data_IF_667600943690
#
_entry.id   IF_667600943690
#
_cell.length_a   1.000
_cell.length_b   1.000
_cell.length_c   1.000
_cell.angle_alpha   90.00
_cell.angle_beta   90.00
_cell.angle_gamma   90.00
#
_symmetry.space_group_name_H-M   'P 1'
#
loop_
_entity.id
_entity.type
_entity.pdbx_description
1 polymer ?
#
# COMPACT_ATOMS: atom_id res chain seq x y z
N UNK A 1 5.80 -12.33 4.92
CA UNK A 1 4.61 -13.48 5.18
C UNK A 1 3.80 -12.75 5.26
N UNK A 2 3.83 -11.34 5.55
CA UNK A 2 2.72 -10.51 5.86
C UNK A 2 2.15 -9.63 4.61
N UNK A 3 2.63 -9.40 3.73
CA UNK A 3 1.72 -9.64 2.69
C UNK A 3 0.74 -10.49 2.03
N UNK A 4 0.78 -11.73 1.83
CA UNK A 4 -0.33 -12.55 1.77
C UNK A 4 -0.87 -12.79 3.03
N UNK A 5 -1.20 -12.30 4.40
CA UNK A 5 -1.91 -11.98 5.51
C UNK A 5 -2.68 -11.01 4.97
N UNK A 6 -2.16 -9.61 4.33
CA UNK A 6 -2.70 -8.41 4.06
C UNK A 6 -4.25 -8.73 3.13
N UNK A 7 -3.71 -9.70 2.52
CA UNK A 7 -4.62 -9.59 1.08
C UNK A 7 -5.34 -10.96 1.52
N UNK A 8 -5.46 -11.90 2.58
CA UNK A 8 -6.51 -12.58 3.10
C UNK A 8 -7.74 -11.69 3.89
N UNK A 9 -7.09 -10.44 4.77
CA UNK A 9 -7.91 -9.88 5.52
C UNK A 9 -8.60 -8.73 4.21
N UNK A 10 -8.08 -8.16 3.55
CA UNK A 10 -8.73 -7.65 2.67
C UNK A 10 -9.95 -8.23 2.06
N UNK A 11 -10.22 -9.40 1.58
CA UNK A 11 -10.97 -10.27 0.95
C UNK A 11 -12.24 -10.66 2.04
N UNK A 12 -11.62 -10.25 3.69
CA UNK A 12 -12.84 -10.30 4.70
C UNK A 12 -13.32 -8.99 5.06
N UNK A 13 -13.10 -8.02 4.21
CA UNK A 13 -13.41 -6.88 4.18
C UNK A 13 -13.11 -6.04 5.64
N UNK A 14 -11.78 -6.50 5.75
CA UNK A 14 -10.82 -6.24 7.15
C UNK A 14 -9.64 -5.17 6.58
N UNK A 15 -9.88 -3.94 5.67
CA UNK A 15 -9.19 -3.00 5.15
C UNK A 15 -8.34 -2.85 6.30
N UNK A 16 -9.00 -2.59 7.46
CA UNK A 16 -8.15 -1.60 8.25
C UNK A 16 -6.97 -2.62 9.22
N UNK A 17 -7.54 -4.07 9.40
CA UNK A 17 -6.42 -4.66 9.72
C UNK A 17 -5.28 -5.10 8.81
N UNK A 18 -5.82 -4.83 7.09
CA UNK A 18 -5.00 -5.68 6.39
C UNK A 18 -4.05 -4.32 6.24
N UNK A 19 -4.40 -2.91 6.20
CA UNK A 19 -3.16 -1.73 6.49
C UNK A 19 -2.74 -2.13 7.86
N UNK A 20 -3.24 -2.44 8.70
CA UNK A 20 -2.17 -2.60 9.71
C UNK A 20 -1.51 -3.32 9.84
N UNK A 21 -1.44 -4.67 9.83
CA UNK A 21 -0.64 -5.72 8.73
C UNK A 21 0.76 -5.23 8.02
N UNK A 22 0.28 -4.62 6.89
CA UNK A 22 1.21 -4.16 6.06
C UNK A 22 1.62 -2.80 6.56
N UNK A 23 1.37 -2.16 7.57
CA UNK A 23 1.91 -1.15 8.26
C UNK A 23 3.17 -1.83 8.89
N UNK A 24 2.93 -2.65 9.82
CA UNK A 24 3.36 -3.82 10.58
C UNK A 24 4.79 -4.40 9.57
N UNK A 25 4.66 -4.64 8.59
CA UNK A 25 5.62 -5.20 7.83
C UNK A 25 6.51 -4.14 7.09
N UNK A 26 5.90 -2.90 6.73
CA UNK A 26 6.92 -2.05 6.77
C UNK A 26 7.62 -1.56 7.77
N UNK A 27 7.14 -1.66 8.84
CA UNK A 27 8.41 -1.09 10.04
C UNK A 27 9.62 -2.26 10.22
N UNK A 28 9.33 -3.51 9.66
CA UNK A 28 10.44 -4.55 9.50
C UNK A 28 11.20 -3.92 8.29
N UNK A 29 10.55 -4.09 7.21
CA UNK A 29 11.19 -3.36 5.84
C UNK A 29 10.39 -2.23 4.92
N UNK A 30 11.09 -1.11 5.32
CA UNK A 30 10.15 0.33 4.82
C UNK A 30 10.34 0.63 3.53
N UNK A 31 11.33 -0.15 2.54
CA UNK A 31 11.68 0.08 1.58
C UNK A 31 10.85 -1.15 0.72
N UNK A 32 9.84 -2.23 1.30
CA UNK A 32 9.38 -3.20 0.48
C UNK A 32 8.24 -2.74 -0.67
N UNK A 33 8.51 -2.14 -1.62
CA UNK A 33 7.14 -1.73 -2.75
C UNK A 33 6.17 -2.36 -3.09
N UNK A 34 6.23 -3.41 -2.51
CA UNK A 34 4.66 -4.99 -2.53
C UNK A 34 4.16 -4.13 -1.64
N UNK A 35 4.76 -3.64 -0.44
CA UNK A 35 3.92 -3.63 0.88
C UNK A 35 3.30 -2.13 0.88
N UNK A 36 4.56 -1.23 0.11
CA UNK A 36 3.91 0.14 -0.08
C UNK A 36 2.49 0.17 -0.76
N UNK A 37 2.62 -0.73 -1.90
CA UNK A 37 1.68 -0.75 -2.61
C UNK A 37 0.14 -1.38 -1.97
N UNK A 38 0.18 -2.11 -1.14
CA UNK A 38 -0.60 -3.03 -0.69
C UNK A 38 -1.42 -1.47 0.20
N UNK A 39 -0.56 -0.93 1.06
CA UNK A 39 -1.26 0.12 1.85
C UNK A 39 -1.24 1.01 1.56
N UNK A 40 -0.86 1.47 0.26
CA UNK A 40 -1.45 2.49 -0.77
C UNK A 40 -3.17 2.23 -1.01
N UNK A 41 -3.05 0.82 -1.38
CA UNK A 41 -4.86 0.37 -1.78
C UNK A 41 -5.25 0.45 -1.17
N UNK A 42 -4.79 -0.07 0.32
CA UNK A 42 -5.60 0.14 1.50
C UNK A 42 -6.63 1.66 1.92
N UNK A 43 -5.28 2.39 2.18
CA UNK A 43 -5.88 3.56 2.56
C UNK A 43 -6.57 4.42 1.56
N UNK A 44 -6.65 3.89 0.11
CA UNK A 44 -7.14 4.62 -0.54
C UNK A 44 -8.86 4.15 -0.42
N UNK A 45 -8.98 2.57 0.08
CA UNK A 45 -10.42 2.32 -0.19
C UNK A 45 -10.59 2.65 1.11
N UNK A 46 -10.24 3.03 2.55
CA UNK A 46 -10.44 3.47 4.24
C UNK A 46 -10.80 4.83 3.35
N UNK A 47 -11.07 5.52 2.25
CA UNK A 47 -11.07 6.67 1.83
C UNK A 47 -10.25 7.87 2.07
N UNK A 48 -8.80 7.32 2.72
CA UNK A 48 -7.94 8.33 3.03
C UNK A 48 -6.79 8.09 1.59
N UNK A 49 -7.23 8.91 1.18
CA UNK A 49 -5.82 9.14 -0.59
C UNK A 49 -4.93 10.04 -0.24
N UNK A 50 -4.86 10.76 1.03
CA UNK A 50 -3.67 11.41 1.04
C UNK A 50 -2.92 10.36 1.53
N UNK A 51 -3.35 9.66 2.68
CA UNK A 51 -2.02 8.44 2.89
C UNK A 51 -2.04 7.41 1.87
N UNK A 52 -2.60 7.49 0.95
CA UNK A 52 -2.65 6.20 0.23
C UNK A 52 -1.74 6.67 -1.44
N UNK A 53 -1.62 8.33 -1.37
CA UNK A 53 -0.41 8.76 -1.89
C UNK A 53 0.51 8.78 -1.97
N UNK A 54 0.81 9.07 -0.10
CA UNK A 54 2.31 9.02 0.13
C UNK A 54 2.86 7.94 0.15
N UNK A 55 2.18 6.82 0.44
CA UNK A 55 2.58 5.21 0.42
C UNK A 55 3.02 5.09 -1.32
N UNK A 56 2.44 5.77 -2.06
CA UNK A 56 3.00 5.65 -3.62
C UNK A 56 4.08 6.08 -3.89
N UNK A 57 3.99 7.64 -2.94
CA UNK A 57 5.26 8.17 -3.54
C UNK A 57 7.01 7.76 -2.98
N UNK A 58 6.55 6.90 -1.50
CA UNK A 58 7.59 6.50 -1.02
C UNK A 58 7.65 4.78 -1.94
N UNK A 59 6.75 4.23 -2.44
CA UNK A 59 7.18 3.42 -3.35
C UNK A 59 8.08 3.74 -4.28
N UNK A 60 7.82 5.16 -4.94
CA UNK A 60 8.46 5.77 -6.40
C UNK A 60 9.76 6.07 -6.08
N UNK A 61 10.35 5.80 -4.40
CA UNK A 61 11.91 6.29 -4.60
C UNK A 61 12.89 5.41 -4.46
N UNK A 62 12.08 4.39 -4.59
CA UNK A 62 12.77 2.70 -4.23
C UNK A 62 12.37 1.98 -5.35
N UNK A 63 11.32 1.90 -6.19
CA UNK A 63 10.97 1.52 -7.16
C UNK A 63 11.85 1.66 -8.59
N UNK A 64 12.88 0.56 -8.69
CA UNK A 64 12.84 0.77 -10.56
C UNK A 64 12.44 0.88 -11.86
N UNK A 65 11.02 0.24 -11.89
CA UNK A 65 9.91 0.76 -12.60
C UNK A 65 8.78 1.65 -11.48
N UNK A 66 8.23 2.89 -12.23
CA UNK A 66 7.60 3.59 -11.95
C UNK A 66 6.00 3.90 -12.48
N UNK A 67 5.81 3.31 -13.60
CA UNK A 67 4.87 3.28 -14.47
C UNK A 67 3.48 2.78 -13.83
N UNK A 68 3.74 1.38 -12.89
CA UNK A 68 2.14 0.98 -12.21
C UNK A 68 1.84 2.38 -10.81
N UNK A 69 3.03 2.87 -10.50
CA UNK A 69 3.01 3.57 -9.30
C UNK A 69 2.27 5.08 -10.13
N UNK A 70 2.79 5.41 -10.97
CA UNK A 70 2.22 6.67 -11.85
C UNK A 70 0.73 6.48 -11.76
N UNK A 71 0.52 5.25 -12.71
CA UNK A 71 -1.46 5.15 -13.17
C UNK A 71 -1.64 5.51 -11.97
N UNK A 72 -1.45 4.51 -10.65
CA UNK A 72 -2.20 4.28 -9.55
C UNK A 72 -2.36 6.20 -8.70
N UNK A 73 -1.56 6.68 -9.00
CA UNK A 73 -1.03 8.17 -8.90
C UNK A 73 -2.36 8.96 -9.13
N UNK A 74 -2.68 8.51 -10.79
CA UNK A 74 -2.93 9.48 -11.73
C UNK A 74 -4.11 8.96 -11.51
N UNK A 75 -4.86 7.90 -10.45
CA UNK A 75 -6.23 7.47 -10.41
C UNK A 75 -6.67 8.40 -9.33
N UNK A 76 -5.87 8.74 -8.36
CA UNK A 76 -6.55 9.70 -7.10
C UNK A 76 -6.51 10.72 -7.69
N UNK A 77 -5.74 11.38 -8.72
CA UNK A 77 -6.76 12.87 -8.58
C UNK A 77 -7.34 13.21 -10.28
#
# INVERSE_FOLDING_TARGET
>A
YEYGYSQALHKEHQVQEALRIAKQGLEKNPFETRLLLAASQFSYELHDANEAENYLLTAKEDAEDTEEILLRLATIY
#
